data_IF_038920220164
#
_entry.id   IF_038920220164
#
_cell.length_a   1.000
_cell.length_b   1.000
_cell.length_c   1.000
_cell.angle_alpha   90.00
_cell.angle_beta   90.00
_cell.angle_gamma   90.00
#
_symmetry.space_group_name_H-M   'P 1'
#
loop_
_entity.id
_entity.type
_entity.pdbx_description
1 polymer ?
#
# COMPACT_ATOMS: atom_id res chain seq x y z
N UNK A 1 -13.22 -6.15 -5.63
CA UNK A 1 -13.12 -6.41 -6.62
C UNK A 1 -11.57 -7.31 -6.53
N UNK A 2 -10.57 -6.41 -6.36
CA UNK A 2 -8.79 -6.66 -6.55
C UNK A 2 -8.53 -8.35 -5.35
N UNK A 3 -9.19 -7.72 -4.00
CA UNK A 3 -9.28 -8.78 -2.92
C UNK A 3 -9.99 -10.08 -2.90
N UNK A 4 -10.94 -10.29 -3.60
CA UNK A 4 -11.96 -11.26 -4.33
C UNK A 4 -10.84 -12.16 -5.40
N UNK A 5 -10.08 -11.49 -6.42
CA UNK A 5 -9.00 -11.82 -7.16
C UNK A 5 -7.76 -12.62 -6.66
N UNK A 6 -7.06 -11.32 -5.97
CA UNK A 6 -5.92 -12.30 -4.96
C UNK A 6 -6.23 -13.28 -4.09
N UNK A 7 -7.40 -13.15 -3.21
CA UNK A 7 -7.87 -14.62 -2.08
C UNK A 7 -8.01 -15.81 -3.04
N UNK A 8 -8.65 -15.62 -4.23
CA UNK A 8 -8.78 -16.85 -5.27
C UNK A 8 -7.64 -17.46 -5.43
N UNK A 9 -6.60 -16.43 -5.91
CA UNK A 9 -5.72 -17.12 -6.36
C UNK A 9 -4.59 -17.45 -5.40
N UNK A 10 -4.59 -16.91 -4.08
CA UNK A 10 -3.63 -17.02 -2.64
C UNK A 10 -3.60 -17.82 -1.73
N UNK A 11 -5.55 -18.29 -1.68
CA UNK A 11 -6.23 -18.66 -0.58
C UNK A 11 -6.15 -18.21 0.48
N UNK A 12 -5.80 -16.93 0.60
CA UNK A 12 -5.50 -15.67 1.54
C UNK A 12 -6.05 -14.57 1.25
N UNK A 13 -6.45 -13.68 2.29
CA UNK A 13 -6.65 -11.85 1.58
C UNK A 13 -5.64 -11.16 1.34
N UNK A 14 -5.77 -10.32 0.51
CA UNK A 14 -5.14 -9.24 0.46
C UNK A 14 -4.51 -8.70 2.06
N UNK A 15 -2.99 -8.51 2.28
CA UNK A 15 -2.41 -7.75 3.35
C UNK A 15 -1.33 -6.85 2.64
N UNK A 16 -1.05 -6.27 3.70
CA UNK A 16 0.28 -5.14 3.22
C UNK A 16 1.11 -5.24 2.16
N UNK A 17 2.10 -6.07 2.28
CA UNK A 17 2.58 -6.59 1.12
C UNK A 17 2.37 -6.65 -0.61
N UNK A 18 1.51 -7.61 -0.51
CA UNK A 18 0.51 -7.33 -1.54
C UNK A 18 0.14 -6.67 -2.60
N UNK A 19 -0.36 -5.60 -1.47
CA UNK A 19 -1.29 -4.53 -1.81
C UNK A 19 -0.33 -3.29 -1.96
N UNK A 20 1.29 -2.97 -1.64
CA UNK A 20 2.45 -2.55 -1.88
C UNK A 20 2.91 -2.86 -3.36
N UNK A 21 3.15 -3.97 -3.62
CA UNK A 21 3.44 -4.95 -4.73
C UNK A 21 2.50 -4.40 -5.82
N UNK A 22 1.33 -4.50 -5.76
CA UNK A 22 0.55 -3.98 -6.70
C UNK A 22 0.16 -2.72 -7.06
N UNK A 23 0.25 -2.01 -6.08
CA UNK A 23 0.69 -0.48 -6.25
C UNK A 23 1.60 0.21 -7.03
N UNK A 24 2.91 -0.26 -6.99
CA UNK A 24 4.54 -0.68 -7.30
C UNK A 24 3.86 -0.94 -8.78
N UNK A 25 3.69 -1.88 -9.39
CA UNK A 25 3.41 -2.66 -10.64
C UNK A 25 2.69 -1.08 -11.58
N UNK A 26 1.04 -0.91 -10.61
CA UNK A 26 0.51 -0.30 -11.36
C UNK A 26 0.86 1.03 -11.77
N UNK A 27 1.94 1.87 -10.67
CA UNK A 27 2.42 2.79 -11.27
C UNK A 27 3.48 2.54 -12.39
N UNK A 28 3.96 1.88 -12.28
CA UNK A 28 4.95 1.29 -13.25
C UNK A 28 4.61 1.12 -14.86
N UNK A 29 3.32 0.89 -14.66
CA UNK A 29 2.15 0.69 -15.96
C UNK A 29 1.81 2.14 -16.68
N UNK A 30 1.14 2.71 -15.56
CA UNK A 30 0.69 3.75 -15.88
C UNK A 30 2.03 4.93 -16.59
N UNK A 31 3.12 4.77 -16.05
CA UNK A 31 4.49 5.29 -16.80
C UNK A 31 4.65 5.04 -17.62
N UNK A 32 4.23 3.74 -18.48
CA UNK A 32 4.69 3.03 -19.82
C UNK A 32 3.65 3.63 -20.41
N UNK A 33 1.92 3.88 -20.17
CA UNK A 33 1.21 4.60 -20.72
C UNK A 33 1.41 5.95 -21.16
N UNK A 34 1.82 6.38 -20.00
CA UNK A 34 2.06 8.06 -20.36
C UNK A 34 3.31 8.50 -21.34
N UNK A 35 4.99 7.35 -20.81
CA UNK A 35 5.71 7.70 -22.11
C UNK A 35 5.65 7.05 -23.51
N UNK A 36 4.33 6.50 -23.89
CA UNK A 36 3.93 5.81 -25.20
C UNK A 36 4.88 4.88 -26.05
N UNK A 37 5.75 4.26 -25.24
CA UNK A 37 7.37 4.24 -25.78
C UNK A 37 7.77 2.99 -24.50
N UNK A 38 8.60 1.93 -25.01
CA UNK A 38 9.26 1.14 -24.92
C UNK A 38 11.24 1.51 -24.13
N UNK A 39 10.90 2.78 -24.74
CA UNK A 39 12.31 3.85 -24.00
C UNK A 39 12.50 3.89 -22.78
N UNK A 40 13.94 3.38 -22.01
CA UNK A 40 14.24 3.78 -20.37
C UNK A 40 13.87 5.24 -20.42
N UNK A 41 14.62 6.27 -21.23
CA UNK A 41 14.55 7.41 -20.65
C UNK A 41 12.85 7.92 -20.59
N UNK A 42 12.38 7.64 -21.85
CA UNK A 42 11.12 8.22 -21.61
C UNK A 42 10.02 7.54 -20.46
N UNK A 43 10.33 6.20 -20.17
CA UNK A 43 9.97 5.69 -18.86
C UNK A 43 10.01 6.47 -17.68
N UNK A 44 11.25 6.66 -17.48
CA UNK A 44 12.15 7.00 -16.38
C UNK A 44 11.35 8.80 -16.05
N UNK A 45 11.22 9.57 -17.39
CA UNK A 45 11.11 10.90 -17.07
C UNK A 45 9.31 10.86 -16.79
N UNK A 46 8.68 9.64 -17.31
CA UNK A 46 7.09 9.64 -17.07
C UNK A 46 6.90 9.22 -15.50
N UNK A 47 7.91 8.53 -14.73
CA UNK A 47 8.31 8.20 -13.64
C UNK A 47 8.20 9.06 -12.58
N UNK A 48 9.64 9.95 -12.86
CA UNK A 48 9.56 11.32 -12.20
C UNK A 48 8.23 12.22 -12.16
N UNK A 49 7.69 11.97 -13.45
CA UNK A 49 6.36 12.90 -13.56
C UNK A 49 5.36 12.47 -12.95
N UNK A 50 5.40 10.94 -12.22
CA UNK A 50 4.28 10.48 -11.79
C UNK A 50 3.55 11.37 -10.33
N UNK A 51 1.96 11.79 -10.89
CA UNK A 51 1.51 12.29 -8.92
C UNK A 51 0.04 11.55 -9.24
N UNK A 52 0.01 10.10 -8.57
CA UNK A 52 -1.36 9.39 -8.38
C UNK A 52 -1.58 9.88 -7.12
N UNK A 53 -3.18 10.48 -7.16
CA UNK A 53 -3.52 10.66 -5.84
C UNK A 53 -4.11 9.21 -5.02
N UNK A 54 -3.90 9.48 -3.93
CA UNK A 54 -4.53 8.25 -2.74
C UNK A 54 -5.49 7.65 -2.88
N UNK A 55 -7.12 8.14 -3.61
CA UNK A 55 -8.13 7.72 -4.17
C UNK A 55 -8.37 6.66 -5.05
N UNK A 56 -7.10 6.94 -5.89
CA UNK A 56 -7.24 5.84 -7.14
C UNK A 56 -6.17 4.82 -6.71
N UNK A 57 -5.21 4.51 -5.14
CA UNK A 57 -4.72 3.51 -4.82
C UNK A 57 -5.31 2.80 -4.02
N UNK A 58 -5.33 1.41 -3.84
CA UNK A 58 -5.70 0.22 -2.68
C UNK A 58 -4.55 0.84 -1.88
N UNK A 59 -3.90 0.97 -1.60
CA UNK A 59 -2.64 1.90 -0.25
C UNK A 59 -3.70 2.92 0.20
N UNK A 60 -3.71 3.25 1.63
CA UNK A 60 -4.45 4.21 2.40
C UNK A 60 -3.10 5.28 2.74
N UNK A 61 -2.37 5.50 1.42
CA UNK A 61 -1.64 6.39 1.35
C UNK A 61 -1.80 7.71 0.85
N UNK A 62 -1.28 8.89 1.00
CA UNK A 62 -2.42 9.76 -0.02
C UNK A 62 -1.55 10.06 -1.43
N UNK A 63 -0.39 8.75 -2.01
CA UNK A 63 -0.59 9.29 -3.32
C UNK A 63 0.99 8.31 -3.41
N UNK A 64 1.47 8.87 -4.75
CA UNK A 64 2.49 8.14 -5.47
C UNK A 64 3.12 9.61 -6.04
N UNK A 65 4.42 10.08 -5.33
CA UNK A 65 4.58 11.10 -6.35
C UNK A 65 6.00 11.29 -5.29
N UNK A 66 7.35 11.25 -6.68
CA UNK A 66 8.71 10.88 -5.93
C UNK A 66 9.55 12.58 -5.92
N UNK A 67 10.30 12.45 -4.80
CA UNK A 67 10.85 13.55 -4.66
C UNK A 67 12.11 13.65 -5.50
N UNK A 68 13.30 14.35 -5.15
CA UNK A 68 14.27 14.76 -5.95
C UNK A 68 15.17 13.71 -5.57
N UNK A 69 14.73 12.59 -4.64
CA UNK A 69 15.54 11.35 -4.21
C UNK A 69 14.99 10.35 -4.63
N UNK A 70 14.31 10.13 -5.37
CA UNK A 70 13.24 9.06 -5.62
C UNK A 70 12.45 8.31 -4.56
N UNK A 71 12.10 8.44 -3.44
CA UNK A 71 11.45 8.76 -2.70
C UNK A 71 9.69 8.88 -2.66
N UNK A 72 8.81 8.23 -2.36
CA UNK A 72 7.61 8.67 -2.32
C UNK A 72 7.18 9.13 -0.99
N UNK A 73 7.22 10.33 -1.61
CA UNK A 73 6.70 11.40 -0.68
C UNK A 73 5.15 11.14 -0.28
N UNK A 74 4.02 10.55 -0.66
CA UNK A 74 2.91 10.25 -0.39
C UNK A 74 2.73 9.03 0.43
N UNK A 75 3.78 8.26 1.13
CA UNK A 75 3.37 7.30 2.02
C UNK A 75 2.97 7.41 3.15
N UNK A 76 2.25 6.86 3.91
CA UNK A 76 1.47 6.74 5.00
C UNK A 76 2.13 5.53 5.49
N UNK A 77 2.33 5.35 6.74
CA UNK A 77 2.48 4.56 8.13
C UNK A 77 1.32 3.66 8.46
N UNK A 78 1.21 2.68 7.99
CA UNK A 78 -0.16 1.70 8.02
C UNK A 78 0.80 0.66 9.32
N UNK A 79 0.05 0.72 10.84
CA UNK A 79 0.48 -0.14 11.97
C UNK A 79 -0.66 -1.34 11.86
N UNK A 80 -0.10 -2.34 12.18
CA UNK A 80 -1.14 -3.38 12.22
C UNK A 80 -0.69 -3.83 13.98
N UNK A 81 -1.65 -4.54 14.47
CA UNK A 81 -1.54 -5.19 16.21
C UNK A 81 -2.54 -6.41 15.88
N UNK A 82 -1.35 -7.65 16.34
CA UNK A 82 -2.12 -8.88 16.39
C UNK A 82 -3.28 -8.49 17.98
N UNK A 83 -4.49 -8.99 17.57
CA UNK A 83 -5.57 -9.05 18.96
C UNK A 83 -6.37 -10.50 18.96
N UNK A 84 -6.83 -10.91 19.37
CA UNK A 84 -7.89 -12.21 19.09
C UNK A 84 -6.57 -12.88 18.04
N UNK A 85 -5.93 -13.07 17.99
CA UNK A 85 -5.29 -14.17 17.45
C UNK A 85 -4.95 -13.75 16.01
N UNK A 86 -5.87 -12.76 15.43
CA UNK A 86 -5.40 -11.80 14.02
C UNK A 86 -4.75 -10.76 13.86
N UNK A 87 -4.04 -10.36 12.98
CA UNK A 87 -3.60 -9.12 12.44
C UNK A 87 -5.14 -7.91 12.53
N UNK A 88 -4.77 -7.11 12.81
CA UNK A 88 -5.90 -5.76 12.72
C UNK A 88 -5.13 -4.38 12.60
N UNK A 89 -5.69 -3.71 11.39
CA UNK A 89 -4.98 -2.41 11.15
C UNK A 89 -5.48 -1.38 12.66
N UNK A 90 -5.03 -0.97 13.18
CA UNK A 90 -4.88 0.18 14.45
C UNK A 90 -4.46 1.72 14.13
N UNK A 91 -3.68 2.07 12.84
CA UNK A 91 -3.30 3.09 12.16
C UNK A 91 -2.90 2.97 11.14
N UNK A 92 -3.41 4.36 10.37
CA UNK A 92 -4.24 5.53 10.08
C UNK A 92 -5.32 5.54 10.81
N UNK A 93 -5.93 5.91 11.82
CA UNK A 93 -7.25 5.88 12.41
C UNK A 93 -8.37 6.44 11.69
N UNK A 94 -8.31 6.87 10.53
CA UNK A 94 -9.61 6.90 9.28
C UNK A 94 -9.56 5.85 9.11
N UNK A 95 -8.83 4.65 9.17
CA UNK A 95 -8.41 3.51 8.25
C UNK A 95 -8.35 2.08 9.65
N UNK A 96 -8.85 2.18 10.46
CA UNK A 96 -8.61 1.38 11.87
C UNK A 96 -9.63 0.24 11.41
N UNK A 97 -9.67 -1.02 11.61
CA UNK A 97 -10.61 -2.08 11.87
C UNK A 97 -10.50 -2.48 13.40
N UNK A 98 -10.09 -1.96 14.40
CA UNK A 98 -9.59 -2.20 15.76
C UNK A 98 -9.05 -0.81 16.11
N UNK A 99 -9.33 -0.66 17.33
CA UNK A 99 -8.68 0.42 18.79
C UNK A 99 -7.22 -0.13 18.69
N UNK A 100 -6.30 0.53 19.23
CA UNK A 100 -4.74 0.36 19.88
C UNK A 100 -5.49 -0.03 20.77
N UNK A 101 -5.04 -1.42 21.44
CA UNK A 101 -4.30 -1.95 22.52
C UNK A 101 -3.24 -1.59 23.49
N UNK A 102 -3.66 -0.52 23.81
CA UNK A 102 -2.36 -0.38 25.03
C UNK A 102 -2.48 0.07 26.43
N UNK A 103 -1.28 -0.44 27.26
CA UNK A 103 -0.44 -1.42 27.53
C UNK A 103 -0.71 -2.58 26.61
N UNK A 104 0.47 -2.68 25.88
CA UNK A 104 0.27 -4.30 25.32
C UNK A 104 -0.31 -4.82 26.49
N UNK A 105 -0.99 -6.29 26.48
CA UNK A 105 -1.31 -7.02 27.47
C UNK A 105 -0.09 -7.94 27.59
N UNK A 106 0.47 -8.68 28.74
CA UNK A 106 1.13 -9.83 28.57
C UNK A 106 0.85 -10.57 28.22
N UNK A 107 1.68 -11.93 27.43
CA UNK A 107 1.82 -13.21 26.40
C UNK A 107 0.67 -13.70 26.95
N UNK A 108 0.85 -13.94 28.28
CA UNK A 108 -0.77 -15.16 28.84
C UNK A 108 -1.78 -14.53 28.95
N UNK A 109 -1.97 -13.35 28.34
CA UNK A 109 -3.53 -12.62 28.19
C UNK A 109 -3.69 -12.35 27.30
N UNK A 110 -2.90 -12.21 25.98
CA UNK A 110 -3.15 -12.31 24.56
C UNK A 110 -3.92 -13.81 24.14
N UNK A 111 -5.42 -13.93 24.00
CA UNK A 111 -6.09 -14.66 23.40
C UNK A 111 -6.43 -13.81 22.15
#
# INVERSE_FOLDING_TARGET
ALNAIYAKRAGKDLYDFPARAFTGITTLLDAINRAGSTDPEAIRKALVATNIPGDQLIMTWEGVKFDQTGQNTGVKGIILQMQGGKYHTVYPFDAATRDVLYPIPQWKDRK
#
